data_IF_433672930886
#
_entry.id   IF_433672930886
#
_cell.length_a   1.000
_cell.length_b   1.000
_cell.length_c   1.000
_cell.angle_alpha   90.00
_cell.angle_beta   90.00
_cell.angle_gamma   90.00
#
_symmetry.space_group_name_H-M   'P 1'
#
loop_
_entity.id
_entity.type
_entity.pdbx_description
1 polymer ?
#
# COMPACT_ATOMS: atom_id res chain seq x y z
N UNK A 1 11.79 -12.60 6.74
CA UNK A 1 10.81 -12.78 7.92
C UNK A 1 9.86 -11.21 8.21
N UNK A 2 9.40 -12.23 8.68
CA UNK A 2 8.03 -11.28 9.16
C UNK A 2 7.96 -10.01 10.32
N UNK A 3 7.35 -8.62 10.13
CA UNK A 3 8.09 -8.06 11.35
C UNK A 3 7.81 -8.55 12.57
N UNK A 4 8.19 -8.22 13.71
CA UNK A 4 8.32 -8.91 15.16
C UNK A 4 7.62 -7.89 15.87
N UNK A 5 7.04 -6.63 15.33
CA UNK A 5 6.03 -5.75 16.13
C UNK A 5 4.95 -6.24 16.16
N UNK A 6 4.26 -5.97 17.87
CA UNK A 6 2.74 -6.44 17.97
C UNK A 6 2.12 -6.15 17.05
N UNK A 7 1.56 -5.04 15.83
CA UNK A 7 0.53 -4.91 15.18
C UNK A 7 0.67 -5.34 14.02
N UNK A 8 1.87 -5.94 13.76
CA UNK A 8 2.22 -6.74 12.23
C UNK A 8 1.85 -7.90 12.01
N UNK A 9 1.06 -8.57 12.41
CA UNK A 9 0.77 -10.34 12.47
C UNK A 9 -0.53 -10.29 11.65
N UNK A 10 -1.27 -9.37 11.09
CA UNK A 10 -2.39 -9.31 10.45
C UNK A 10 -2.23 -9.66 8.82
N UNK A 11 -3.38 -10.42 8.55
CA UNK A 11 -3.03 -10.46 6.70
C UNK A 11 -3.33 -8.98 6.46
N UNK A 12 -3.76 -7.77 6.93
CA UNK A 12 -3.79 -6.96 6.51
C UNK A 12 -2.15 -6.34 6.40
N UNK A 13 -1.46 -5.37 5.90
CA UNK A 13 -0.49 -4.85 5.82
C UNK A 13 -0.93 -3.32 5.03
N UNK A 14 -0.07 -2.35 5.90
CA UNK A 14 -0.23 -0.81 5.51
C UNK A 14 0.97 -0.30 4.96
N UNK A 15 1.00 0.69 4.12
CA UNK A 15 2.28 1.66 3.82
C UNK A 15 2.00 2.49 3.44
N UNK A 16 3.01 3.68 3.01
CA UNK A 16 2.80 5.06 2.83
C UNK A 16 3.77 5.26 2.12
N UNK A 17 3.32 6.16 0.93
CA UNK A 17 4.56 6.97 0.01
C UNK A 17 5.07 7.80 0.71
N UNK A 18 6.22 8.36 -0.32
CA UNK A 18 6.69 9.64 0.33
C UNK A 18 5.61 10.88 0.38
N UNK A 19 6.00 11.43 1.27
CA UNK A 19 5.08 12.85 1.09
C UNK A 19 3.98 12.64 0.97
N UNK A 20 2.75 11.35 0.98
CA UNK A 20 1.54 10.86 0.99
C UNK A 20 0.85 11.52 2.33
N UNK A 21 0.09 12.56 2.49
CA UNK A 21 -0.59 13.36 3.83
C UNK A 21 -2.19 13.22 4.17
N UNK A 22 -2.60 13.60 2.70
CA UNK A 22 -3.91 13.76 2.93
C UNK A 22 -4.83 12.43 2.25
N UNK A 23 -6.24 12.69 2.29
CA UNK A 23 -7.44 11.43 1.55
C UNK A 23 -6.77 11.42 -0.12
N UNK A 24 -7.03 12.60 -0.15
CA UNK A 24 -7.27 13.13 -1.46
C UNK A 24 -6.08 12.37 -2.26
N UNK A 25 -4.85 12.72 -1.87
CA UNK A 25 -3.70 12.02 -2.23
C UNK A 25 -3.35 10.27 -1.76
N UNK A 26 -4.29 9.93 -0.76
CA UNK A 26 -4.28 8.67 -0.63
C UNK A 26 -4.98 7.80 -2.22
N UNK A 27 -6.25 8.59 -2.36
CA UNK A 27 -7.80 7.70 -3.39
C UNK A 27 -6.41 8.68 -4.44
N UNK A 28 -5.63 9.25 -5.20
CA UNK A 28 -4.97 9.17 -6.41
C UNK A 28 -4.18 8.07 -6.15
N UNK A 29 -3.17 8.33 -5.54
CA UNK A 29 -2.62 6.89 -5.48
C UNK A 29 -3.09 5.20 -6.03
N UNK A 30 -4.07 5.18 -4.62
CA UNK A 30 -5.04 4.09 -4.84
C UNK A 30 -5.51 3.97 -7.14
N UNK A 31 -5.74 4.96 -7.44
CA UNK A 31 -6.35 4.64 -8.73
C UNK A 31 -5.28 4.89 -9.66
N UNK A 32 -3.84 5.35 -9.20
CA UNK A 32 -2.56 5.78 -10.31
C UNK A 32 -1.86 3.94 -10.01
N UNK A 33 -2.02 3.03 -8.82
CA UNK A 33 -1.83 1.73 -8.80
C UNK A 33 -2.39 1.18 -9.53
N UNK A 34 -3.88 1.24 -9.44
CA UNK A 34 -5.14 0.33 -10.19
C UNK A 34 -4.58 0.65 -12.10
N UNK A 35 -4.54 1.70 -12.21
CA UNK A 35 -4.61 1.97 -13.69
C UNK A 35 -3.24 1.69 -14.34
N UNK A 36 -2.13 1.66 -13.76
CA UNK A 36 -0.84 1.90 -14.06
C UNK A 36 -0.26 0.38 -13.78
N UNK A 37 -0.56 0.03 -12.47
CA UNK A 37 0.28 -1.50 -12.14
C UNK A 37 -0.77 -2.52 -12.28
N UNK A 38 -1.95 -2.63 -11.98
CA UNK A 38 -2.97 -3.05 -12.13
C UNK A 38 -3.16 -3.79 -11.08
N UNK A 39 -3.00 -3.16 -9.72
CA UNK A 39 -2.90 -3.47 -8.78
C UNK A 39 -3.56 -2.92 -7.75
N UNK A 40 -4.82 -3.77 -6.59
CA UNK A 40 -5.74 -3.06 -6.21
C UNK A 40 -4.90 -2.60 -4.53
N UNK A 41 -4.74 -1.52 -4.29
CA UNK A 41 -4.47 -1.25 -2.67
C UNK A 41 -6.01 -0.34 -2.54
N UNK A 42 -5.71 -0.28 -1.01
CA UNK A 42 -7.21 0.39 -0.20
C UNK A 42 -6.33 1.64 0.42
N UNK A 43 -6.99 2.62 -0.16
CA UNK A 43 -6.82 4.23 0.35
C UNK A 43 -7.48 4.55 2.27
N UNK A 44 -7.36 4.48 2.72
CA UNK A 44 -7.11 4.48 4.22
C UNK A 44 -7.54 5.38 5.50
N UNK A 45 -8.43 6.23 5.33
CA UNK A 45 -8.06 6.84 6.44
C UNK A 45 -7.96 6.70 8.06
N UNK A 46 -6.24 6.67 8.23
CA UNK A 46 -6.09 6.34 9.96
C UNK A 46 -7.06 6.69 10.72
N UNK A 47 -7.62 5.88 11.30
CA UNK A 47 -8.63 6.41 12.81
C UNK A 47 -7.86 6.81 13.92
N UNK A 48 -6.34 6.80 13.90
CA UNK A 48 -5.50 7.52 14.47
C UNK A 48 -4.32 8.06 13.96
N UNK A 49 -4.07 8.02 12.96
CA UNK A 49 -2.91 8.60 11.78
C UNK A 49 -2.87 9.06 10.59
N UNK A 50 -2.22 9.51 10.38
CA UNK A 50 -1.83 10.12 8.78
C UNK A 50 -2.60 9.17 7.55
N UNK A 51 -3.36 9.11 6.40
CA UNK A 51 -3.25 8.72 5.97
C UNK A 51 -2.77 7.55 5.08
N UNK A 52 -3.32 6.23 4.91
CA UNK A 52 -2.13 4.98 4.43
C UNK A 52 -2.84 4.07 3.13
N UNK A 53 -2.01 3.73 2.69
CA UNK A 53 -2.52 2.26 1.64
C UNK A 53 -2.40 1.36 2.07
N UNK A 54 -3.00 0.09 2.19
CA UNK A 54 -3.41 -0.86 2.38
C UNK A 54 -3.45 -1.73 1.81
N UNK A 55 -3.27 -3.11 1.55
CA UNK A 55 -3.23 -4.26 1.40
C UNK A 55 -3.16 -5.48 1.71
N UNK A 56 -4.01 -6.62 1.16
CA UNK A 56 -4.63 -7.97 1.75
C UNK A 56 -4.41 -8.85 0.91
N UNK A 57 -2.87 -9.43 1.17
CA UNK A 57 -2.04 -10.95 0.80
C UNK A 57 -3.33 -11.50 1.12
N UNK A 58 -4.09 -12.58 -0.14
CA UNK A 58 -5.01 -13.44 0.49
C UNK A 58 -4.58 -15.40 -0.45
N UNK A 59 -4.95 -15.99 0.15
CA UNK A 59 -4.68 -17.03 0.13
C UNK A 59 -4.78 -17.48 -1.68
N UNK A 60 -5.10 -16.55 -2.62
CA UNK A 60 -4.99 -16.68 -4.16
C UNK A 60 -3.58 -15.90 -4.38
N UNK A 61 -3.31 -15.27 -3.80
CA UNK A 61 -1.95 -14.40 -4.66
C UNK A 61 -0.78 -15.49 -4.08
N UNK A 62 0.52 -15.13 -5.36
CA UNK A 62 1.38 -16.05 -5.54
C UNK A 62 2.75 -14.97 -4.97
N UNK A 63 3.70 -15.55 -4.47
CA UNK A 63 4.57 -14.37 -4.41
C UNK A 63 5.12 -13.58 -5.21
N UNK A 64 5.19 -14.11 -6.52
CA UNK A 64 5.36 -13.02 -7.66
C UNK A 64 4.57 -12.10 -8.08
N UNK A 65 3.48 -12.18 -7.79
CA UNK A 65 2.59 -10.79 -7.16
C UNK A 65 2.49 -10.27 -6.48
N UNK A 66 2.91 -10.83 -5.01
CA UNK A 66 3.71 -9.90 -3.99
C UNK A 66 4.99 -8.99 -4.40
N UNK A 67 5.80 -9.64 -4.89
CA UNK A 67 6.95 -9.00 -6.03
C UNK A 67 6.81 -7.92 -6.41
N UNK A 68 6.05 -8.21 -7.38
CA UNK A 68 5.19 -6.87 -8.78
C UNK A 68 4.79 -5.49 -7.45
N UNK A 69 3.80 -6.23 -6.44
CA UNK A 69 3.38 -4.79 -5.49
C UNK A 69 4.77 -4.33 -5.08
N UNK A 70 5.84 -4.83 -4.58
CA UNK A 70 7.07 -4.46 -4.11
C UNK A 70 7.94 -3.43 -5.42
N UNK A 71 7.61 -3.93 -6.17
CA UNK A 71 8.67 -3.16 -7.30
C UNK A 71 7.54 -1.89 -7.58
N UNK A 72 6.05 -2.10 -7.65
CA UNK A 72 5.17 -0.56 -8.28
C UNK A 72 5.83 0.38 -7.11
N UNK A 73 5.47 -0.05 -5.72
CA UNK A 73 5.84 0.68 -4.73
C UNK A 73 7.20 1.31 -4.51
N UNK A 74 8.25 0.64 -5.42
CA UNK A 74 9.70 1.60 -5.48
C UNK A 74 9.55 2.71 -6.54
N UNK A 75 9.13 2.02 -7.62
CA UNK A 75 8.76 3.19 -8.82
C UNK A 75 7.92 3.97 -8.53
N UNK A 76 6.83 4.05 -7.40
CA UNK A 76 5.65 4.96 -7.84
C UNK A 76 6.05 5.87 -6.23
N UNK A 77 7.63 5.47 -5.62
CA UNK A 77 7.80 6.09 -3.86
C UNK A 77 7.78 7.55 -4.45
N UNK A 78 7.93 8.30 -5.23
CA UNK A 78 8.10 10.03 -5.08
C UNK A 78 6.82 10.30 -5.68
N UNK A 79 5.37 9.99 -5.99
CA UNK A 79 4.49 10.11 -6.42
C UNK A 79 4.70 11.51 -5.99
N UNK A 80 4.24 12.28 -5.06
CA UNK A 80 3.79 13.37 -4.22
C UNK A 80 5.13 14.19 -3.16
N UNK A 81 6.53 13.71 -4.26
CA UNK A 81 7.65 14.71 -3.43
C UNK A 81 8.09 15.29 -4.91
#
# INVERSE_FOLDING_TARGET
>A
MLPTEAGNYSAISAFRLRDLRTMEQAREAQAHFLARHRILVVAKSGLASEPVMSVTPALFNSTSELDRLVVAIQAERNLFA
#
